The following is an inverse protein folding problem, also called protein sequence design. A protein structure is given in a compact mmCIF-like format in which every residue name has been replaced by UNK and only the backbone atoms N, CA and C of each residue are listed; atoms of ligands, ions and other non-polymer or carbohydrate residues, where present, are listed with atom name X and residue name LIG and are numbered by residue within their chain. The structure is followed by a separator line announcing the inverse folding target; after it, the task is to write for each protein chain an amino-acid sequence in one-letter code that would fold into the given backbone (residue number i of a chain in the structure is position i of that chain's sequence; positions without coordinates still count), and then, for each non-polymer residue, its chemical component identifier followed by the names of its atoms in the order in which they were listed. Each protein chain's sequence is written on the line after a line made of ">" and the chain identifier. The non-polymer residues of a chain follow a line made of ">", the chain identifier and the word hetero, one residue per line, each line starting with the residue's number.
data_IF_704611441345
#
_entry.id   IF_704611441345
#
_cell.length_a   1.000
_cell.length_b   1.000
_cell.length_c   1.000
_cell.angle_alpha   90.00
_cell.angle_beta   90.00
_cell.angle_gamma   90.00
#
_symmetry.space_group_name_H-M   'P 1'
#
loop_
_entity.id
_entity.type
_entity.pdbx_description
1 polymer ?
#
# COMPACT_ATOMS: atom_id res chain seq x y z
N UNK A 1 12.98 -79.51 3.10
CA UNK A 1 12.19 -79.48 2.06
C UNK A 1 10.84 -78.33 2.48
N UNK A 2 10.95 -77.28 1.84
CA UNK A 2 10.08 -75.88 1.73
C UNK A 2 9.00 -75.23 3.36
N UNK A 3 10.15 -73.94 3.90
CA UNK A 3 9.27 -73.04 4.12
C UNK A 3 8.90 -71.89 3.65
N UNK A 4 7.79 -71.33 3.40
CA UNK A 4 7.38 -70.49 2.74
C UNK A 4 6.28 -69.56 3.48
N UNK A 5 6.45 -68.77 4.46
CA UNK A 5 5.56 -67.92 5.31
C UNK A 5 5.94 -66.57 5.16
N UNK A 6 5.28 -65.54 4.43
CA UNK A 6 5.38 -64.35 4.86
C UNK A 6 5.53 -63.98 6.23
N UNK A 7 6.52 -62.79 6.39
CA UNK A 7 6.55 -61.70 7.51
C UNK A 7 7.62 -60.46 7.45
N UNK A 8 7.04 -59.36 7.18
CA UNK A 8 7.11 -58.24 7.72
C UNK A 8 8.70 -57.34 7.54
N UNK A 9 8.74 -56.29 6.96
CA UNK A 9 9.06 -54.80 7.28
C UNK A 9 9.40 -53.97 6.10
N UNK A 10 8.42 -53.25 6.25
CA UNK A 10 7.99 -51.57 5.70
C UNK A 10 9.28 -50.80 5.82
N UNK A 11 10.27 -51.01 5.53
CA UNK A 11 11.16 -49.68 5.55
C UNK A 11 10.92 -48.14 5.26
N UNK A 12 10.16 -47.41 5.85
CA UNK A 12 9.56 -46.12 6.11
C UNK A 12 11.02 -45.52 5.71
N UNK A 13 11.67 -44.88 4.88
CA UNK A 13 12.34 -44.03 4.63
C UNK A 13 11.67 -43.26 5.18
N UNK A 14 12.37 -42.38 6.52
CA UNK A 14 11.74 -40.78 6.81
C UNK A 14 12.11 -39.82 5.74
N UNK A 15 11.38 -39.26 4.49
CA UNK A 15 11.90 -37.98 4.65
C UNK A 15 11.26 -36.94 5.52
N UNK A 16 12.89 -36.52 5.65
CA UNK A 16 11.91 -34.98 6.62
C UNK A 16 11.32 -34.18 5.45
N UNK A 17 10.08 -33.98 5.70
CA UNK A 17 9.71 -32.81 5.27
C UNK A 17 10.13 -31.55 5.57
N UNK A 18 10.95 -30.54 4.77
CA UNK A 18 11.46 -29.66 4.47
C UNK A 18 10.12 -29.08 5.27
N UNK A 19 10.40 -28.10 6.01
CA UNK A 19 9.25 -26.83 6.26
C UNK A 19 9.92 -25.84 5.40
N UNK A 20 8.93 -25.70 4.51
CA UNK A 20 9.36 -24.81 3.43
C UNK A 20 8.42 -23.56 4.09
N UNK A 21 9.61 -23.04 4.44
CA UNK A 21 9.39 -21.16 5.36
C UNK A 21 8.06 -20.64 3.84
N UNK A 22 6.77 -20.74 4.61
CA UNK A 22 5.71 -20.15 3.92
C UNK A 22 6.60 -18.78 3.14
N UNK A 23 6.42 -19.08 2.16
CA UNK A 23 6.60 -17.80 1.44
C UNK A 23 5.65 -17.08 1.69
N UNK A 24 6.29 -16.15 2.21
CA UNK A 24 4.96 -14.92 2.30
C UNK A 24 4.59 -14.71 1.59
N UNK A 25 3.18 -15.00 0.86
CA UNK A 25 2.83 -13.92 -0.39
C UNK A 25 2.56 -12.42 0.14
N UNK A 26 3.39 -12.26 -0.63
CA UNK A 26 3.62 -10.73 -0.47
C UNK A 26 2.53 -10.13 -0.67
N UNK A 27 1.99 -9.31 0.97
CA UNK A 27 0.52 -8.87 1.13
C UNK A 27 0.78 -8.09 0.46
N UNK A 28 -0.50 -7.57 -0.41
CA UNK A 28 -0.66 -6.77 -1.10
C UNK A 28 -0.53 -5.38 -0.64
N UNK A 29 -0.49 -3.98 -1.13
CA UNK A 29 -0.31 -3.02 -0.29
C UNK A 29 -1.64 -2.51 -0.05
N UNK A 30 -2.04 -2.04 1.51
CA UNK A 30 -3.67 -1.81 1.73
C UNK A 30 -3.67 -0.56 2.00
N UNK A 31 -2.92 0.26 1.47
CA UNK A 31 -3.16 1.90 1.79
C UNK A 31 -1.29 2.57 0.61
N UNK A 32 -1.54 3.73 0.96
CA UNK A 32 -0.05 4.43 0.62
C UNK A 32 -0.16 5.56 2.10
N UNK A 33 0.86 6.12 2.49
CA UNK A 33 1.08 7.21 3.22
C UNK A 33 1.95 7.78 2.70
N UNK A 34 1.90 9.06 2.34
CA UNK A 34 2.59 9.78 2.19
C UNK A 34 3.07 10.60 3.13
N UNK A 35 4.92 10.73 3.12
CA UNK A 35 5.18 11.74 4.10
C UNK A 35 5.66 13.12 4.18
N UNK A 36 4.30 13.77 4.08
CA UNK A 36 5.33 15.28 4.21
C UNK A 36 5.52 15.98 5.10
N UNK A 37 5.84 15.74 5.88
CA UNK A 37 6.68 16.15 7.01
C UNK A 37 7.91 17.28 7.29
N UNK A 38 7.90 18.74 7.32
CA UNK A 38 8.34 19.78 7.29
C UNK A 38 8.35 20.15 5.90
N UNK A 39 7.31 20.21 5.16
CA UNK A 39 7.47 20.98 3.54
C UNK A 39 6.37 21.86 3.45
N UNK A 40 5.79 22.15 4.88
CA UNK A 40 4.38 23.14 4.70
C UNK A 40 3.53 22.64 4.47
N UNK A 41 2.98 21.05 4.16
CA UNK A 41 1.44 20.68 3.17
C UNK A 41 0.68 21.87 4.58
N UNK A 42 -0.85 21.76 3.94
CA UNK A 42 -1.82 22.76 4.56
C UNK A 42 -2.85 21.50 4.12
N UNK A 43 -3.61 20.98 4.78
CA UNK A 43 -4.90 20.23 4.90
C UNK A 43 -5.87 21.20 3.62
N UNK A 44 -6.00 19.98 2.35
CA UNK A 44 -7.10 20.52 1.95
C UNK A 44 -8.63 19.83 1.69
N UNK A 45 -9.64 20.17 0.72
CA UNK A 45 -10.88 19.24 1.04
C UNK A 45 -10.59 17.80 -0.56
N UNK A 46 -9.74 18.56 -1.22
CA UNK A 46 -9.32 18.07 -2.44
C UNK A 46 -7.89 17.85 -3.01
N UNK A 47 -7.41 17.39 -1.90
CA UNK A 47 -5.65 17.85 -2.40
C UNK A 47 -4.91 17.15 -3.65
N UNK A 48 -4.22 16.79 -4.37
CA UNK A 48 -3.85 16.70 -5.48
C UNK A 48 -2.70 15.84 -5.47
N UNK A 49 -1.90 14.40 -5.42
CA UNK A 49 -0.93 13.71 -5.68
C UNK A 49 -0.50 14.16 -6.48
N UNK A 50 1.11 14.23 -6.92
CA UNK A 50 1.28 14.69 -8.53
C UNK A 50 2.87 14.04 -8.61
N UNK A 51 3.11 14.16 -9.87
CA UNK A 51 4.80 13.96 -10.06
C UNK A 51 5.37 14.96 -10.18
N UNK A 52 6.64 14.73 -10.70
CA UNK A 52 7.71 15.71 -10.83
C UNK A 52 7.47 17.04 -12.34
N UNK A 53 6.76 15.87 -13.07
CA UNK A 53 6.11 16.84 -14.19
C UNK A 53 4.86 17.47 -14.26
N UNK A 54 4.52 17.58 -12.66
CA UNK A 54 2.90 17.82 -12.56
C UNK A 54 1.77 16.81 -12.82
N UNK A 55 2.05 15.73 -13.76
CA UNK A 55 1.40 15.06 -13.89
C UNK A 55 0.30 14.54 -13.05
N UNK A 56 -1.42 14.28 -12.63
CA UNK A 56 -2.07 13.50 -11.79
C UNK A 56 -1.84 12.43 -10.97
N UNK A 57 -1.46 11.91 -10.03
CA UNK A 57 -1.40 10.45 -9.71
C UNK A 57 -2.53 9.72 -9.14
N UNK A 58 -3.00 10.96 -8.31
CA UNK A 58 -4.27 10.93 -7.71
C UNK A 58 -5.04 12.21 -7.24
N UNK A 59 -6.58 12.35 -7.36
CA UNK A 59 -7.47 10.90 -7.81
C UNK A 59 -6.87 10.38 -8.74
N UNK A 60 -6.37 11.01 -10.07
CA UNK A 60 -6.27 10.65 -11.22
C UNK A 60 -7.35 9.51 -12.01
N UNK A 61 -6.56 8.53 -12.57
CA UNK A 61 -7.90 7.21 -12.77
C UNK A 61 -8.26 6.78 -11.73
N UNK A 62 -8.13 6.71 -10.30
CA UNK A 62 -8.99 5.94 -9.51
C UNK A 62 -10.07 6.88 -9.51
N UNK A 63 -9.97 7.96 -9.43
CA UNK A 63 -11.46 8.71 -9.64
C UNK A 63 -12.55 7.99 -10.30
N UNK A 64 -12.31 7.43 -11.55
CA UNK A 64 -13.54 6.57 -12.36
C UNK A 64 -13.86 5.39 -11.20
N UNK A 65 -13.33 4.75 -9.88
CA UNK A 65 -14.03 3.97 -9.21
C UNK A 65 -13.62 4.37 -7.91
N UNK A 66 -13.92 5.53 -7.24
CA UNK A 66 -14.21 6.05 -5.86
C UNK A 66 -16.27 5.67 -5.79
N UNK A 67 -16.56 6.20 -4.93
CA UNK A 67 -17.43 6.23 -4.30
C UNK A 67 -17.91 7.58 -4.39
N UNK A 68 -18.91 8.14 -5.25
CA UNK A 68 -19.06 9.88 -5.28
C UNK A 68 -19.65 10.52 -3.78
N UNK A 69 -19.97 9.79 -2.98
CA UNK A 69 -20.78 10.16 -1.55
C UNK A 69 -19.80 10.47 -1.51
N UNK A 70 -18.83 9.73 -0.83
CA UNK A 70 -17.76 10.28 0.15
C UNK A 70 -16.65 10.67 -0.41
N UNK A 71 -16.44 11.16 -1.95
CA UNK A 71 -15.70 12.22 -2.39
C UNK A 71 -16.52 13.81 -2.47
N UNK A 72 -17.81 13.93 -2.63
CA UNK A 72 -18.41 14.31 -2.49
C UNK A 72 -18.37 15.10 -0.87
N UNK A 73 -18.39 14.34 -0.11
CA UNK A 73 -18.31 15.03 1.28
C UNK A 73 -16.54 15.03 2.04
N UNK A 74 -15.63 15.18 0.60
CA UNK A 74 -14.62 15.87 0.81
C UNK A 74 -13.68 15.05 1.63
N UNK A 75 -14.13 13.29 1.68
CA UNK A 75 -13.01 12.50 2.33
C UNK A 75 -12.10 11.76 1.56
N UNK A 76 -11.66 12.42 0.64
CA UNK A 76 -10.03 11.68 -0.28
C UNK A 76 -8.86 11.49 -0.30
N UNK A 77 -8.54 11.86 1.11
CA UNK A 77 -7.39 11.67 2.20
C UNK A 77 -7.40 11.78 3.33
N UNK A 78 -6.75 11.02 4.04
CA UNK A 78 -7.06 11.09 5.65
C UNK A 78 -5.36 12.35 6.18
N UNK A 79 -5.53 12.88 6.68
CA UNK A 79 -4.37 13.49 7.07
C UNK A 79 -3.92 13.16 8.63
N UNK A 80 -2.39 12.77 8.88
CA UNK A 80 -1.87 12.63 10.39
C UNK A 80 -0.94 13.57 10.59
N UNK A 81 -0.73 13.58 11.87
CA UNK A 81 0.36 14.47 12.07
C UNK A 81 1.90 13.91 12.55
N UNK A 82 2.14 12.44 11.96
CA UNK A 82 3.45 12.11 12.45
C UNK A 82 3.09 10.67 11.69
N UNK A 83 3.92 9.53 11.59
CA UNK A 83 4.76 8.71 10.70
C UNK A 83 3.76 7.68 12.24
N UNK A 84 3.54 7.61 13.48
CA UNK A 84 3.82 6.32 14.43
C UNK A 84 1.89 7.03 14.22
N UNK A 85 1.08 7.82 14.22
CA UNK A 85 -0.34 7.89 14.04
C UNK A 85 -0.82 7.66 12.89
N UNK A 86 -0.08 7.89 11.70
CA UNK A 86 -0.61 7.31 10.49
C UNK A 86 -0.41 5.77 10.03
N UNK A 87 0.61 4.88 10.83
CA UNK A 87 0.13 3.55 10.42
C UNK A 87 -0.53 2.90 11.83
N UNK A 88 -1.34 3.35 12.87
CA UNK A 88 -2.04 2.78 13.45
C UNK A 88 -3.52 3.37 13.64
N UNK A 89 -3.54 4.39 11.74
CA UNK A 89 -4.93 4.62 11.33
C UNK A 89 -5.46 3.65 11.03
N UNK A 90 -6.95 3.17 10.81
CA UNK A 90 -7.93 2.04 10.02
C UNK A 90 -7.34 2.24 8.57
N UNK A 91 -7.16 3.43 7.92
CA UNK A 91 -7.49 3.51 6.56
C UNK A 91 -5.67 3.04 6.27
N UNK A 92 -4.69 3.24 7.16
CA UNK A 92 -3.09 2.25 6.61
C UNK A 92 -3.25 0.84 6.11
N UNK A 93 -4.54 0.20 6.94
CA UNK A 93 -4.62 -1.45 6.97
C UNK A 93 -3.01 -2.14 7.71
N UNK A 94 -3.22 -3.32 7.17
CA UNK A 94 -2.11 -4.19 7.63
C UNK A 94 -0.35 -3.67 6.90
N UNK A 95 -0.43 -3.36 5.80
CA UNK A 95 0.65 -3.17 5.04
C UNK A 95 1.08 -1.66 3.99
N UNK A 96 0.44 -0.34 5.07
CA UNK A 96 0.77 0.25 4.03
C UNK A 96 2.13 0.45 3.42
N UNK A 97 2.17 1.08 2.05
CA UNK A 97 3.45 1.60 1.23
C UNK A 97 3.53 2.86 1.61
N UNK A 98 4.57 2.89 2.45
CA UNK A 98 4.96 4.44 3.01
C UNK A 98 6.17 5.01 2.10
N UNK A 99 5.70 6.11 1.33
CA UNK A 99 6.42 7.28 0.64
C UNK A 99 6.74 8.25 0.99
N UNK A 100 8.28 8.60 1.14
CA UNK A 100 9.05 10.74 1.10
C UNK A 100 8.28 11.29 0.36
N UNK A 101 7.40 12.56 0.19
CA UNK A 101 7.29 13.11 -0.55
C UNK A 101 8.69 14.02 -1.07
N UNK A 102 8.92 14.47 -2.38
CA UNK A 102 9.59 15.00 -2.52
C UNK A 102 9.57 16.74 -2.47
N UNK A 103 8.27 17.34 -2.83
CA UNK A 103 8.00 19.11 -1.86
C UNK A 103 6.67 18.57 -2.34
N UNK A 104 6.04 19.65 -1.68
CA UNK A 104 4.73 20.12 -1.91
C UNK A 104 4.54 21.14 -3.02
N UNK A 105 3.57 21.13 -3.44
CA UNK A 105 2.88 22.59 -4.57
C UNK A 105 1.29 22.77 -4.49
N UNK A 106 1.39 23.22 -5.30
CA UNK A 106 -0.39 23.44 -5.65
C UNK A 106 -0.97 24.83 -4.89
N UNK A 107 -2.20 25.37 -4.95
CA UNK A 107 -3.08 25.88 -4.30
C UNK A 107 -2.80 25.80 -2.93
N UNK A 108 -2.44 26.67 -1.92
CA UNK A 108 -2.06 26.91 -0.50
C UNK A 108 -1.01 25.92 -0.01
N UNK A 109 -0.53 25.17 -1.10
CA UNK A 109 0.73 23.58 -0.76
C UNK A 109 -0.07 22.97 0.09
N UNK A 110 -0.94 22.32 -0.79
CA UNK A 110 -1.90 21.25 -0.63
C UNK A 110 -1.31 19.66 -1.19
N UNK A 111 -0.69 19.90 -2.26
CA UNK A 111 -0.65 18.79 -3.27
C UNK A 111 0.59 18.21 -3.02
N UNK A 112 0.98 17.03 -2.54
CA UNK A 112 2.24 16.61 -2.73
C UNK A 112 3.13 16.22 -3.58
N UNK A 113 4.44 16.30 -4.02
CA UNK A 113 5.04 16.20 -5.35
C UNK A 113 6.08 14.52 -5.28
N UNK A 114 5.55 13.86 -5.62
CA UNK A 114 6.38 12.31 -5.44
C UNK A 114 7.85 12.11 -6.69
N UNK A 115 8.47 11.71 -6.09
CA UNK A 115 10.00 11.22 -7.27
C UNK A 115 9.31 10.44 -8.50
N UNK A 116 10.25 10.37 -10.00
CA UNK A 116 9.92 9.72 -11.02
C UNK A 116 9.78 8.27 -9.55
N UNK A 117 10.70 7.41 -9.09
CA UNK A 117 11.12 6.48 -8.14
C UNK A 117 9.79 5.97 -7.09
N UNK A 118 9.53 6.83 -6.59
CA UNK A 118 7.71 6.79 -5.94
C UNK A 118 6.89 6.59 -6.29
N UNK A 119 6.58 7.59 -7.76
CA UNK A 119 5.96 7.33 -8.75
C UNK A 119 5.73 5.66 -9.34
N UNK A 120 6.60 5.26 -9.70
CA UNK A 120 6.47 3.91 -10.22
C UNK A 120 5.93 2.69 -9.02
N UNK A 121 6.78 3.34 -7.77
CA UNK A 121 6.08 2.42 -6.82
C UNK A 121 4.81 2.50 -6.30
N UNK A 122 4.37 3.92 -6.42
CA UNK A 122 2.85 3.57 -5.90
C UNK A 122 1.92 3.05 -7.55
N UNK A 123 2.61 3.78 -8.24
CA UNK A 123 2.04 3.16 -9.71
C UNK A 123 1.38 1.08 -9.75
N UNK A 124 2.89 0.82 -9.46
CA UNK A 124 3.09 -1.23 -9.02
C UNK A 124 2.19 -1.89 -7.95
N UNK A 125 2.04 -0.77 -7.03
CA UNK A 125 1.45 -1.27 -5.45
C UNK A 125 -0.09 -0.92 -6.16
N UNK A 126 -0.58 0.21 -6.13
CA UNK A 126 -2.17 0.27 -6.64
C UNK A 126 -2.11 -0.81 -7.42
N UNK A 127 -1.60 -0.94 -8.78
CA UNK A 127 -1.72 -1.60 -9.67
C UNK A 127 -2.27 -2.81 -9.59
N UNK A 128 -1.96 -3.75 -8.47
CA UNK A 128 -2.71 -4.84 -7.86
C UNK A 128 -3.66 -4.81 -6.91
N UNK A 129 -3.39 -3.82 -5.73
CA UNK A 129 -4.01 -3.21 -4.97
C UNK A 129 -5.60 -3.00 -4.91
N UNK A 130 -5.08 -1.62 -5.89
CA UNK A 130 -6.20 -0.97 -5.93
C UNK A 130 -7.28 -0.08 -4.73
N UNK A 131 -6.00 0.26 -3.98
CA UNK A 131 -6.30 1.13 -2.71
C UNK A 131 -6.72 2.38 -2.75
N UNK A 132 -5.76 3.28 -3.90
CA UNK A 132 -6.34 4.97 -4.43
C UNK A 132 -8.01 4.75 -4.69
N UNK A 133 -8.34 3.73 -5.59
CA UNK A 133 -9.65 3.82 -5.77
C UNK A 133 -11.15 3.32 -4.49
N UNK A 134 -10.28 2.93 -3.29
CA UNK A 134 -10.66 2.81 -1.97
C UNK A 134 -10.21 4.37 -1.03
N UNK A 135 -9.61 5.22 -1.65
CA UNK A 135 -9.71 6.55 -0.94
C UNK A 135 -8.47 6.18 0.29
N UNK A 136 -7.15 5.19 -0.20
CA UNK A 136 -6.71 4.43 1.11
C UNK A 136 -5.40 4.68 0.78
N UNK A 137 -5.78 6.43 1.18
CA UNK A 137 -4.60 7.70 1.23
C UNK A 137 -4.38 8.51 2.15
N UNK A 138 -3.50 8.16 2.93
CA UNK A 138 -2.55 8.94 4.14
C UNK A 138 -1.96 9.94 3.94
N UNK A 139 -2.08 11.22 4.22
CA UNK A 139 -0.67 12.42 4.18
C UNK A 139 -0.59 12.73 5.53
N UNK A 140 1.14 13.12 5.59
CA UNK A 140 1.87 13.45 7.00
C UNK A 140 1.67 14.38 6.88
N UNK A 141 1.33 15.70 7.18
CA UNK A 141 1.39 17.11 7.63
C UNK A 141 2.52 18.18 8.59
#
# INVERSE_FOLDING_TARGET
>A
MNKFIIGTLVSLFSFSLISAGSVQANENYTSVIIDCSNMGLLRAMSPVVINEKGDELYPGDAAATMDMKAVLAGKIVNYEKSIEKAIINDNAGKHPLIIKASSVKGILSSDPVLSRLDTIKLSLANNEAKFLGQRKVILIY
#
